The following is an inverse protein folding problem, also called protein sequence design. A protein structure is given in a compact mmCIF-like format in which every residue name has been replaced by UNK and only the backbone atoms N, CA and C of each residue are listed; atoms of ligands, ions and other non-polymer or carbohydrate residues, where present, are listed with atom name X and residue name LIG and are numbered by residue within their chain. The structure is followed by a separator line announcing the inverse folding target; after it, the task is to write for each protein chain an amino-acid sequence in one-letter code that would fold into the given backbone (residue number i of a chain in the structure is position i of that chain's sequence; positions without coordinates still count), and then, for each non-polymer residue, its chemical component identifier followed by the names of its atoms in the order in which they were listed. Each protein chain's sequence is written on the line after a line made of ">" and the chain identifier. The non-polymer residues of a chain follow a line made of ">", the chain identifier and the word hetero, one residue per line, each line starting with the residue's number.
data_IF_018220071049
#
_entry.id   IF_018220071049
#
_cell.length_a   1.000
_cell.length_b   1.000
_cell.length_c   1.000
_cell.angle_alpha   90.00
_cell.angle_beta   90.00
_cell.angle_gamma   90.00
#
_symmetry.space_group_name_H-M   'P 1'
#
loop_
_entity.id
_entity.type
_entity.pdbx_description
1 polymer ?
#
# COMPACT_ATOMS: atom_id res chain seq x y z
N UNK A 1 -17.13 -14.65 -38.73
CA UNK A 1 -17.48 -14.95 -37.18
C UNK A 1 -16.13 -15.27 -36.97
N UNK A 2 -15.72 -14.36 -36.06
CA UNK A 2 -14.18 -14.57 -35.48
C UNK A 2 -14.51 -14.82 -34.05
N UNK A 3 -14.28 -16.42 -33.21
CA UNK A 3 -14.23 -16.40 -31.99
C UNK A 3 -13.32 -15.62 -31.65
N UNK A 4 -13.54 -14.99 -30.83
CA UNK A 4 -11.76 -14.34 -29.80
C UNK A 4 -12.27 -15.27 -28.79
N UNK A 5 -11.46 -16.64 -29.21
CA UNK A 5 -10.85 -17.37 -27.70
C UNK A 5 -10.19 -16.47 -26.45
N UNK A 6 -11.14 -16.11 -25.44
CA UNK A 6 -10.76 -15.44 -25.07
C UNK A 6 -9.49 -16.19 -23.95
N UNK A 7 -8.03 -16.03 -24.34
CA UNK A 7 -6.83 -16.58 -23.57
C UNK A 7 -6.55 -16.61 -22.09
N UNK A 8 -6.38 -17.42 -21.58
CA UNK A 8 -6.21 -17.43 -20.45
C UNK A 8 -5.18 -16.20 -19.38
N UNK A 9 -4.04 -15.89 -20.50
CA UNK A 9 -3.60 -14.86 -20.48
C UNK A 9 -3.89 -13.44 -20.00
N UNK A 10 -4.87 -13.03 -21.08
CA UNK A 10 -6.05 -12.09 -20.96
C UNK A 10 -6.73 -12.08 -19.87
N UNK A 11 -7.03 -12.76 -19.55
CA UNK A 11 -7.91 -13.09 -17.91
C UNK A 11 -6.60 -13.15 -16.93
N UNK A 12 -5.53 -13.42 -16.90
CA UNK A 12 -3.88 -12.98 -15.66
C UNK A 12 -4.17 -11.88 -15.97
N UNK A 13 -3.40 -11.26 -16.93
CA UNK A 13 -3.25 -9.81 -17.69
C UNK A 13 -4.19 -8.48 -16.89
N UNK A 14 -6.11 -8.81 -17.26
CA UNK A 14 -6.66 -8.01 -16.95
C UNK A 14 -6.38 -8.34 -15.39
N UNK A 15 -6.18 -9.45 -14.41
CA UNK A 15 -6.20 -9.65 -12.87
C UNK A 15 -5.05 -8.82 -12.21
N UNK A 16 -3.93 -8.86 -13.15
CA UNK A 16 -2.48 -8.31 -12.63
C UNK A 16 -3.17 -6.44 -13.15
N UNK A 17 -3.40 -5.82 -14.12
CA UNK A 17 -3.99 -4.45 -14.13
C UNK A 17 -5.08 -4.06 -13.32
N UNK A 18 -6.25 -5.23 -12.76
CA UNK A 18 -6.88 -4.61 -12.04
C UNK A 18 -6.90 -5.00 -10.39
N UNK A 19 -5.65 -5.99 -10.25
CA UNK A 19 -5.66 -5.60 -8.50
C UNK A 19 -4.58 -4.49 -8.18
N UNK A 20 -5.09 -4.06 -7.07
CA UNK A 20 -4.26 -3.57 -6.50
C UNK A 20 -2.68 -3.74 -6.09
N UNK A 21 -1.86 -3.21 -6.55
CA UNK A 21 -0.30 -3.87 -6.17
C UNK A 21 -0.03 -4.02 -4.88
N UNK A 22 0.74 -5.29 -4.68
CA UNK A 22 1.29 -5.53 -3.09
C UNK A 22 2.06 -3.70 -2.21
N UNK A 23 2.49 -3.31 -2.96
CA UNK A 23 2.88 -1.75 -2.62
C UNK A 23 1.34 -0.87 -2.89
N UNK A 24 1.03 -1.02 -3.97
CA UNK A 24 -0.24 -0.02 -3.07
C UNK A 24 -1.51 -0.81 -1.77
N UNK A 25 -1.39 -1.94 -1.66
CA UNK A 25 -2.35 -2.78 -0.53
C UNK A 25 -1.20 -2.11 0.64
N UNK A 26 0.00 -2.26 0.78
CA UNK A 26 0.82 -1.99 2.24
C UNK A 26 0.74 -0.25 2.43
N UNK A 27 0.59 0.66 1.47
CA UNK A 27 0.27 2.07 2.05
C UNK A 27 -1.11 2.13 2.20
N UNK A 28 -1.81 1.29 2.11
CA UNK A 28 -3.37 1.41 2.57
C UNK A 28 -3.70 1.08 3.68
N UNK A 29 -2.78 -0.42 4.04
CA UNK A 29 -2.93 -0.90 5.17
C UNK A 29 -2.38 -0.56 6.22
N UNK A 30 -1.41 0.73 5.90
CA UNK A 30 -0.61 1.56 6.73
C UNK A 30 -1.22 2.76 7.35
N UNK A 31 -2.46 3.22 6.33
CA UNK A 31 -3.43 4.24 6.44
C UNK A 31 -4.26 3.54 7.08
N UNK A 32 -4.59 2.28 6.96
CA UNK A 32 -5.62 1.79 8.44
C UNK A 32 -4.61 1.65 9.36
N UNK A 33 -3.25 1.25 9.81
CA UNK A 33 -2.85 1.54 10.96
C UNK A 33 -2.91 2.57 11.56
N UNK A 34 -2.67 3.94 11.10
CA UNK A 34 -2.42 4.78 11.30
C UNK A 34 -3.73 5.62 12.24
N UNK A 35 -5.03 5.10 10.99
CA UNK A 35 -6.30 5.58 11.81
C UNK A 35 -7.32 4.60 12.69
N UNK A 36 -6.52 3.57 13.40
CA UNK A 36 -7.22 2.82 14.32
C UNK A 36 -6.25 2.64 14.89
N UNK A 37 -4.91 3.03 15.06
CA UNK A 37 -4.06 2.66 16.18
C UNK A 37 -3.29 4.14 16.60
N UNK A 38 -3.69 4.91 15.35
CA UNK A 38 -3.24 6.58 16.63
C UNK A 38 -3.75 7.71 15.73
N UNK A 39 -5.03 7.50 15.75
CA UNK A 39 -5.40 8.75 14.79
C UNK A 39 -5.40 10.39 15.13
N UNK A 40 -5.09 10.64 16.71
CA UNK A 40 -4.75 11.85 17.25
C UNK A 40 -3.53 12.03 17.06
N UNK A 41 -2.47 11.17 17.06
CA UNK A 41 -0.94 11.13 17.25
C UNK A 41 -0.48 11.73 16.31
N UNK A 42 0.42 12.91 16.52
CA UNK A 42 0.99 13.84 15.37
C UNK A 42 1.92 12.29 14.73
N UNK A 43 2.40 12.36 13.68
CA UNK A 43 2.75 11.70 12.69
C UNK A 43 4.06 11.59 12.97
N UNK A 44 5.42 11.11 12.81
CA UNK A 44 6.36 11.46 12.76
C UNK A 44 6.85 10.31 12.08
N UNK A 45 8.48 10.13 11.43
CA UNK A 45 8.51 9.09 11.04
C UNK A 45 8.83 7.74 12.01
N UNK A 46 9.17 7.52 13.40
CA UNK A 46 8.48 6.54 14.06
C UNK A 46 7.52 5.85 14.41
N UNK A 47 6.08 6.69 14.37
CA UNK A 47 4.63 6.45 14.26
C UNK A 47 4.57 5.97 12.69
N UNK A 48 5.06 6.31 11.63
CA UNK A 48 4.74 6.02 10.58
C UNK A 48 5.75 4.35 9.81
N UNK A 49 6.63 4.49 10.45
CA UNK A 49 7.58 2.84 10.47
C UNK A 49 6.71 1.89 11.33
N UNK A 50 6.35 2.55 12.20
CA UNK A 50 5.57 1.28 13.10
C UNK A 50 4.40 0.94 12.27
N UNK A 51 3.58 1.62 11.92
CA UNK A 51 2.26 1.83 11.43
C UNK A 51 3.08 0.76 10.13
N UNK A 52 3.89 1.12 9.15
CA UNK A 52 4.14 0.62 8.26
C UNK A 52 4.50 -1.09 7.93
N UNK A 53 5.75 -1.48 9.74
CA UNK A 53 5.91 -2.64 10.02
C UNK A 53 4.78 -3.67 10.29
N UNK A 54 3.43 -2.78 11.09
CA UNK A 54 2.49 -3.68 11.47
C UNK A 54 2.03 -3.84 9.97
N UNK A 55 1.39 -3.03 8.99
CA UNK A 55 0.74 -3.14 7.85
C UNK A 55 1.36 -4.90 7.37
N UNK A 56 3.12 -4.41 7.19
CA UNK A 56 3.61 -5.15 6.30
C UNK A 56 3.67 -6.90 7.08
N UNK A 57 3.54 -6.63 8.10
CA UNK A 57 3.38 -8.08 9.15
C UNK A 57 1.98 -8.55 8.44
N UNK A 58 0.99 -7.98 7.79
CA UNK A 58 -0.44 -8.21 7.48
C UNK A 58 -0.19 -8.82 5.90
N UNK A 59 0.41 -7.67 5.32
CA UNK A 59 0.10 -8.06 3.82
C UNK A 59 1.38 -8.75 2.94
N UNK A 60 2.63 -8.73 3.45
CA UNK A 60 3.44 -9.71 3.31
C UNK A 60 3.46 -10.61 3.42
N UNK A 61 2.79 -11.00 4.17
CA UNK A 61 3.02 -12.61 5.05
C UNK A 61 2.93 -13.61 3.94
N UNK A 62 3.30 -14.54 4.19
CA UNK A 62 3.79 -15.72 3.02
C UNK A 62 4.29 -15.08 1.74
N UNK A 63 4.09 -14.25 1.49
CA UNK A 63 4.90 -13.64 0.06
C UNK A 63 6.63 -14.29 0.28
N UNK A 64 7.19 -14.59 -1.07
CA UNK A 64 8.42 -14.62 -1.10
C UNK A 64 9.12 -13.55 -0.85
N UNK A 65 10.54 -13.21 -0.50
CA UNK A 65 11.16 -12.48 -0.20
C UNK A 65 11.55 -11.40 -0.75
N UNK A 66 11.76 -11.67 -2.23
CA UNK A 66 12.14 -10.63 -3.14
C UNK A 66 10.84 -9.76 -4.08
N UNK A 67 9.81 -10.11 -3.37
CA UNK A 67 8.36 -9.76 -3.77
C UNK A 67 8.05 -8.65 -2.41
N UNK A 68 8.46 -9.35 -1.48
CA UNK A 68 8.33 -8.30 -0.18
C UNK A 68 9.36 -7.04 -0.32
N UNK A 69 10.09 -7.54 -0.48
CA UNK A 69 11.27 -6.19 -0.69
C UNK A 69 10.91 -5.41 -1.80
N UNK A 70 10.30 -5.85 -2.44
CA UNK A 70 10.24 -4.93 -4.35
C UNK A 70 8.97 -4.08 -3.70
N UNK A 71 7.86 -4.89 -3.07
CA UNK A 71 6.92 -4.45 -2.71
C UNK A 71 7.14 -2.91 -1.47
N UNK A 72 7.69 -3.29 -0.59
CA UNK A 72 8.73 -2.23 0.52
C UNK A 72 9.24 -1.05 -0.30
N UNK A 73 10.11 -1.27 -1.06
CA UNK A 73 10.61 -0.28 -1.72
C UNK A 73 9.82 0.68 -3.22
N UNK A 74 8.71 0.22 -3.63
CA UNK A 74 8.00 0.72 -4.17
C UNK A 74 6.73 1.64 -3.39
N UNK A 75 5.89 0.78 -2.18
CA UNK A 75 5.34 1.91 -1.06
C UNK A 75 6.48 2.76 -0.77
N UNK A 76 7.82 2.63 -0.23
CA UNK A 76 8.50 3.65 0.12
C UNK A 76 8.75 5.05 -0.70
N UNK A 77 8.51 4.99 -1.70
CA UNK A 77 8.94 5.75 -3.27
C UNK A 77 7.86 6.35 -3.11
N UNK A 78 6.57 5.85 -2.59
CA UNK A 78 5.52 6.41 -2.86
C UNK A 78 4.79 7.35 -1.60
N UNK A 79 5.80 6.85 -0.73
CA UNK A 79 5.32 7.63 0.63
C UNK A 79 5.33 9.07 0.88
N UNK A 80 4.85 9.74 1.04
CA UNK A 80 4.61 11.47 1.55
C UNK A 80 5.36 11.65 2.39
N UNK A 81 5.88 12.47 2.65
CA UNK A 81 6.70 13.52 3.95
C UNK A 81 5.49 13.44 4.90
N UNK A 82 5.59 13.41 6.26
CA UNK A 82 4.67 14.14 7.55
C UNK A 82 4.78 15.28 7.10
N UNK A 83 3.83 15.87 7.28
CA UNK A 83 3.78 17.55 7.42
C UNK A 83 3.70 18.08 9.28
N UNK A 84 4.58 19.34 9.25
CA UNK A 84 4.46 19.42 10.93
C UNK A 84 2.97 19.56 11.61
N UNK A 85 2.50 18.80 12.27
CA UNK A 85 1.85 18.70 13.33
C UNK A 85 0.30 17.99 12.63
N UNK A 86 1.12 17.09 11.42
CA UNK A 86 -0.13 16.12 10.95
C UNK A 86 -0.25 14.96 12.31
N UNK A 87 -1.92 14.70 11.84
CA UNK A 87 -2.50 13.66 12.77
C UNK A 87 -2.30 12.53 11.77
N UNK A 88 -2.17 11.29 12.46
CA UNK A 88 -2.70 9.98 11.90
C UNK A 88 -3.98 9.97 10.63
N UNK A 89 -5.32 10.22 11.17
CA UNK A 89 -6.27 11.08 10.56
C UNK A 89 -6.01 11.84 9.50
N UNK A 90 -5.18 13.08 9.22
CA UNK A 90 -4.68 13.76 8.53
C UNK A 90 -3.79 13.11 7.60
N UNK A 91 -2.76 12.29 7.50
CA UNK A 91 -2.10 11.83 6.93
C UNK A 91 -2.64 10.62 6.33
N UNK A 92 -3.78 9.93 6.81
CA UNK A 92 -3.88 8.84 5.83
C UNK A 92 -4.57 9.05 4.57
N UNK A 93 -5.85 9.69 4.80
CA UNK A 93 -6.14 9.47 3.15
C UNK A 93 -5.10 10.45 1.96
N UNK A 94 -3.75 10.82 2.48
CA UNK A 94 -3.18 11.83 1.44
C UNK A 94 -2.12 10.15 0.86
N UNK A 95 -1.68 9.30 2.17
CA UNK A 95 -1.50 7.76 1.79
C UNK A 95 -1.89 7.23 0.80
N UNK A 96 -3.29 7.31 0.95
CA UNK A 96 -4.28 6.53 0.38
C UNK A 96 -4.04 7.50 -1.27
N UNK A 97 -4.20 8.37 -1.41
CA UNK A 97 -4.28 9.18 -2.11
C UNK A 97 -2.96 8.75 -3.07
N UNK A 98 -1.94 8.44 -2.51
CA UNK A 98 -0.30 8.27 -2.87
C UNK A 98 -0.53 6.51 -3.54
N UNK A 99 -1.37 5.90 -2.99
CA UNK A 99 -1.19 4.38 -3.09
C UNK A 99 -2.48 4.05 -4.55
N UNK A 100 -3.41 5.00 -4.79
CA UNK A 100 -3.99 5.00 -6.07
C UNK A 100 -3.02 5.39 -7.47
N UNK A 101 -1.68 6.13 -7.68
CA UNK A 101 -1.16 6.36 -8.31
C UNK A 101 -0.43 5.13 -8.69
N UNK A 102 -0.40 3.95 -7.81
CA UNK A 102 0.29 2.54 -8.43
C UNK A 102 -0.91 1.78 -9.20
#
# INVERSE_FOLDING_TARGET
>A
MERTDHHPLDALLARILNEPTWAAQLAEQTAVQLENGAPFLVVNLHVLDEACVNAAAIVLAGLPDIVADEASQRAAAITPAPRPGETGMEYAPRLRQAARGL
#
